data_IF_604515679786
#
_entry.id   IF_604515679786
#
_cell.length_a   1.000
_cell.length_b   1.000
_cell.length_c   1.000
_cell.angle_alpha   90.00
_cell.angle_beta   90.00
_cell.angle_gamma   90.00
#
_symmetry.space_group_name_H-M   'P 1'
#
loop_
_entity.id
_entity.type
_entity.pdbx_description
1 polymer ?
#
# COMPACT_ATOMS: atom_id res chain seq x y z
N UNK A 1 -6.28 19.63 14.30
CA UNK A 1 -5.64 18.99 14.41
C UNK A 1 -5.92 17.73 14.48
N UNK A 2 -7.26 17.06 15.43
CA UNK A 2 -7.53 16.05 16.11
C UNK A 2 -8.57 15.75 15.11
N UNK A 3 -9.10 15.70 14.30
CA UNK A 3 -10.25 15.50 13.63
C UNK A 3 -9.24 15.10 11.95
N UNK A 4 -7.82 15.24 11.53
CA UNK A 4 -7.20 15.26 10.57
C UNK A 4 -6.00 13.95 10.75
N UNK A 5 -6.11 13.89 12.38
CA UNK A 5 -5.43 12.56 12.61
C UNK A 5 -6.09 11.79 12.78
N UNK A 6 -7.43 11.66 12.61
CA UNK A 6 -8.46 10.36 12.61
C UNK A 6 -8.67 10.11 11.39
N UNK A 7 -8.41 10.81 10.67
CA UNK A 7 -8.55 10.80 9.06
C UNK A 7 -7.23 9.70 8.43
N UNK A 8 -6.33 10.07 9.18
CA UNK A 8 -4.83 9.48 8.56
C UNK A 8 -4.90 8.45 9.29
N UNK A 9 -5.38 8.64 10.57
CA UNK A 9 -5.58 6.60 10.85
C UNK A 9 -6.47 6.01 10.19
N UNK A 10 -7.57 6.65 9.37
CA UNK A 10 -8.17 5.70 9.03
C UNK A 10 -7.40 5.00 7.42
N UNK A 11 -6.89 5.40 6.89
CA UNK A 11 -5.99 5.64 5.77
C UNK A 11 -4.86 4.34 6.18
N UNK A 12 -4.32 4.86 7.26
CA UNK A 12 -3.32 3.79 7.75
C UNK A 12 -3.90 2.23 7.55
N UNK A 13 -5.12 2.59 8.45
CA UNK A 13 -5.72 1.11 8.84
C UNK A 13 -5.78 0.46 7.19
N UNK A 14 -6.98 1.32 6.54
CA UNK A 14 -6.72 0.85 5.14
C UNK A 14 -5.68 -0.08 4.37
N UNK A 15 -4.62 0.70 4.68
CA UNK A 15 -3.15 0.83 3.99
C UNK A 15 -2.34 -0.92 4.31
N UNK A 16 -2.75 -0.89 5.72
CA UNK A 16 -2.43 -2.39 6.64
C UNK A 16 -3.21 -2.94 5.78
N UNK A 17 -4.06 -3.29 5.88
CA UNK A 17 -5.18 -4.38 5.39
C UNK A 17 -5.15 -4.55 3.73
N UNK A 18 -4.66 -3.48 2.92
CA UNK A 18 -4.44 -3.55 1.09
C UNK A 18 -3.18 -4.36 1.67
N UNK A 19 -1.87 -3.81 2.14
CA UNK A 19 -0.47 -4.42 2.61
C UNK A 19 -0.58 -6.02 3.06
N UNK A 20 -1.45 -6.07 4.06
CA UNK A 20 -1.62 -7.90 3.84
C UNK A 20 -2.49 -8.53 3.03
N UNK A 21 -3.64 -8.03 2.78
CA UNK A 21 -4.15 -8.81 1.78
C UNK A 21 -3.53 -8.64 0.21
N UNK A 22 -2.29 -7.99 -0.18
CA UNK A 22 -1.75 -8.29 -1.59
C UNK A 22 -0.76 -8.92 -0.68
N UNK A 23 -0.21 -9.10 -0.10
CA UNK A 23 0.69 -9.84 0.79
C UNK A 23 0.57 -11.77 0.89
N UNK A 24 -1.06 -12.00 1.09
CA UNK A 24 -1.43 -13.16 1.35
C UNK A 24 -1.73 -13.00 -0.36
N UNK A 25 -2.44 -12.71 -1.11
CA UNK A 25 -2.52 -13.36 -2.53
C UNK A 25 -0.61 -13.51 -3.29
N UNK A 26 0.27 -12.68 -2.84
CA UNK A 26 1.28 -13.05 -3.39
C UNK A 26 1.78 -14.57 -2.84
N UNK A 27 1.42 -14.87 -1.63
CA UNK A 27 1.80 -15.93 -0.95
C UNK A 27 0.96 -17.38 -1.63
N UNK A 28 -0.31 -17.17 -2.07
CA UNK A 28 -0.82 -17.98 -2.49
C UNK A 28 -0.52 -18.65 -3.99
N UNK A 29 0.14 -17.13 -4.24
CA UNK A 29 0.45 -17.51 -6.17
C UNK A 29 2.00 -18.06 -6.38
N UNK A 30 2.55 -17.52 -5.03
CA UNK A 30 4.12 -18.47 -4.80
C UNK A 30 3.98 -20.20 -5.00
N UNK A 31 4.88 -20.67 -5.89
CA UNK A 31 5.15 -21.84 -5.63
C UNK A 31 6.83 -22.09 -5.33
N UNK A 32 7.09 -22.76 -4.37
CA UNK A 32 8.38 -22.94 -2.98
C UNK A 32 9.43 -23.43 -4.65
N UNK A 33 10.08 -23.25 -4.51
CA UNK A 33 11.23 -24.17 -5.79
C UNK A 33 11.99 -24.20 -4.82
N UNK A 34 12.48 -25.94 -4.25
CA UNK A 34 12.94 -26.42 -3.28
C UNK A 34 14.29 -26.86 -3.78
N UNK A 35 14.67 -26.75 -5.27
CA UNK A 35 15.74 -27.16 -6.20
C UNK A 35 16.06 -26.14 -6.06
N UNK A 36 15.73 -24.51 -6.18
CA UNK A 36 16.47 -23.57 -6.31
C UNK A 36 17.48 -23.20 -4.97
N UNK A 37 16.89 -23.84 -4.21
CA UNK A 37 17.36 -23.43 -2.50
C UNK A 37 18.73 -24.58 -2.68
N UNK A 38 18.72 -25.40 -3.07
CA UNK A 38 19.45 -26.62 -2.77
C UNK A 38 20.99 -26.56 -3.86
N UNK A 39 20.51 -26.10 -5.43
CA UNK A 39 21.23 -25.88 -6.47
C UNK A 39 21.10 -24.31 -6.56
N UNK A 40 21.55 -23.64 -6.42
CA UNK A 40 21.78 -21.90 -7.00
C UNK A 40 22.53 -22.03 -8.44
N UNK A 41 21.36 -22.21 -9.06
CA UNK A 41 21.60 -22.18 -10.06
C UNK A 41 21.30 -20.94 -10.58
N UNK A 42 22.35 -20.01 -11.50
CA UNK A 42 22.39 -18.26 -12.05
C UNK A 42 21.40 -17.71 -12.27
N UNK A 43 20.24 -19.02 -12.82
CA UNK A 43 19.15 -18.65 -13.46
C UNK A 43 17.86 -19.21 -13.09
N UNK A 44 17.67 -19.27 -12.38
CA UNK A 44 16.16 -19.53 -11.74
C UNK A 44 15.03 -18.71 -11.28
N UNK A 45 14.62 -17.67 -12.66
CA UNK A 45 13.70 -16.94 -12.87
C UNK A 45 12.57 -17.01 -11.68
N UNK A 46 12.22 -17.12 -10.83
CA UNK A 46 11.05 -16.72 -9.50
C UNK A 46 10.73 -15.93 -8.99
N UNK A 47 12.09 -14.98 -8.87
CA UNK A 47 11.50 -14.17 -8.27
C UNK A 47 10.46 -12.78 -8.46
N UNK A 48 9.65 -12.28 -8.24
CA UNK A 48 8.76 -11.94 -8.21
C UNK A 48 9.36 -10.37 -7.66
N UNK A 49 10.45 -9.80 -9.16
CA UNK A 49 10.59 -8.55 -8.63
C UNK A 49 9.75 -7.53 -8.91
N UNK A 50 9.45 -6.89 -7.49
CA UNK A 50 8.70 -5.64 -7.10
C UNK A 50 9.65 -4.23 -8.23
N UNK A 51 10.78 -4.40 -8.49
CA UNK A 51 11.47 -3.30 -9.00
C UNK A 51 12.12 -2.90 -8.25
N UNK A 52 13.31 -1.71 -7.97
CA UNK A 52 13.52 -1.17 -7.18
C UNK A 52 12.80 -0.41 -6.06
N UNK A 53 11.75 -0.82 -5.49
CA UNK A 53 10.87 0.13 -4.44
C UNK A 53 11.49 0.80 -3.66
N UNK A 54 12.42 1.86 -3.76
CA UNK A 54 12.62 3.47 -3.01
C UNK A 54 11.10 3.27 -2.20
N UNK A 55 10.94 4.40 -0.94
CA UNK A 55 10.41 4.41 0.29
C UNK A 55 8.91 5.32 -0.38
N UNK A 56 9.22 5.81 -2.02
CA UNK A 56 8.32 6.70 -2.10
C UNK A 56 7.03 6.16 -1.94
N UNK A 57 6.58 4.81 -1.62
CA UNK A 57 5.11 4.34 -1.43
C UNK A 57 4.97 5.20 -0.09
N UNK A 58 5.28 5.50 0.78
CA UNK A 58 5.14 6.13 1.94
C UNK A 58 4.77 7.63 1.62
N UNK A 59 5.78 8.04 0.88
CA UNK A 59 5.51 9.78 0.34
C UNK A 59 4.29 9.67 -0.74
N UNK A 60 3.86 8.95 -1.46
CA UNK A 60 2.31 8.55 -2.27
C UNK A 60 1.46 8.59 -1.33
N UNK A 61 1.36 7.62 -0.37
CA UNK A 61 0.37 7.75 0.44
C UNK A 61 -0.15 8.94 1.63
N UNK A 62 1.39 9.71 1.48
CA UNK A 62 1.05 10.83 2.23
C UNK A 62 0.60 12.23 1.85
N UNK A 63 0.57 12.16 0.12
CA UNK A 63 0.14 12.94 -0.83
C UNK A 63 -1.17 12.56 -0.55
N UNK A 64 -1.93 11.30 -0.97
CA UNK A 64 -2.69 10.66 -1.14
C UNK A 64 -3.73 11.34 -0.20
N UNK A 65 -3.05 10.74 1.20
CA UNK A 65 -4.20 11.03 2.12
C UNK A 65 -4.64 13.16 2.81
N UNK A 66 -3.39 13.48 1.99
CA UNK A 66 -3.52 15.39 2.09
C UNK A 66 -4.37 15.67 1.22
N UNK A 67 -4.46 15.07 -0.20
CA UNK A 67 -5.20 15.59 -1.01
C UNK A 67 -7.04 15.45 -0.45
N UNK A 68 -6.99 13.76 -0.48
CA UNK A 68 -8.64 13.23 0.11
C UNK A 68 -8.85 14.23 1.20
N UNK A 69 -8.22 14.51 2.42
CA UNK A 69 -8.65 15.22 3.41
C UNK A 69 -9.69 16.76 2.41
N UNK A 70 -8.45 17.21 1.83
CA UNK A 70 -9.03 18.68 0.99
C UNK A 70 -9.89 18.28 0.65
N UNK A 71 -10.07 17.35 -0.63
CA UNK A 71 -11.45 17.18 -1.04
C UNK A 71 -12.59 17.23 -0.10
N UNK A 72 -12.38 16.05 1.22
CA UNK A 72 -13.51 15.85 1.86
C UNK A 72 -13.94 16.94 2.58
N UNK A 73 -13.23 17.66 3.10
CA UNK A 73 -13.48 19.20 3.18
C UNK A 73 -13.95 20.38 2.05
N UNK A 74 -13.62 20.19 1.31
CA UNK A 74 -14.81 20.71 0.22
C UNK A 74 -15.57 20.17 0.03
N UNK A 75 -15.93 19.46 0.20
CA UNK A 75 -17.14 18.84 0.11
C UNK A 75 -18.04 18.96 0.93
N UNK A 76 -17.56 19.00 2.12
CA UNK A 76 -18.70 19.25 3.67
C UNK A 76 -19.33 20.62 3.59
N UNK A 77 -17.87 21.26 3.40
CA UNK A 77 -18.25 22.95 3.20
C UNK A 77 -19.15 22.87 2.01
N UNK A 78 -19.23 22.65 1.14
CA UNK A 78 -20.50 22.53 -0.23
C UNK A 78 -21.90 22.21 0.50
N UNK A 79 -21.67 21.22 0.45
CA UNK A 79 -22.82 20.57 1.19
C UNK A 79 -23.92 21.80 2.58
N UNK A 80 -23.05 22.25 3.38
CA UNK A 80 -23.28 23.14 4.45
C UNK A 80 -24.05 24.57 3.82
N UNK A 81 -23.62 25.18 2.81
CA UNK A 81 -24.17 25.84 2.06
C UNK A 81 -25.61 25.86 1.14
N UNK A 82 -25.84 24.61 1.19
CA UNK A 82 -26.99 24.02 0.55
C UNK A 82 -28.35 23.63 1.40
#
# INVERSE_FOLDING_TARGET
>A
MKKYIFYLASFMILYFIFQLGSGLLLTMFYTPDLTAAYYPSTNNIQEVNFGNVLPLQFVFILIIASRSFILTERVFKLKSRV
#
